data_IF_946169021211
#
_entry.id   IF_946169021211
#
_cell.length_a   1.000
_cell.length_b   1.000
_cell.length_c   1.000
_cell.angle_alpha   90.00
_cell.angle_beta   90.00
_cell.angle_gamma   90.00
#
_symmetry.space_group_name_H-M   'P 1'
#
loop_
_entity.id
_entity.type
_entity.pdbx_description
1 polymer ?
#
# COMPACT_ATOMS: atom_id res chain seq x y z
N UNK A 1 -3.93 7.22 -4.62
CA UNK A 1 -4.91 7.41 -3.81
C UNK A 1 -5.70 8.03 -4.59
N UNK A 2 -5.80 8.96 -5.59
CA UNK A 2 -7.06 9.98 -6.17
C UNK A 2 -7.79 8.74 -6.89
N UNK A 3 -7.32 7.30 -7.16
CA UNK A 3 -7.67 6.43 -8.00
C UNK A 3 -8.47 5.15 -6.98
N UNK A 4 -8.23 5.87 -6.10
CA UNK A 4 -8.53 4.96 -4.66
C UNK A 4 -10.70 4.42 -5.24
N UNK A 5 -11.25 3.51 -4.88
CA UNK A 5 -12.55 3.50 -4.43
C UNK A 5 -13.15 4.42 -3.69
N UNK A 6 -14.28 5.14 -4.15
CA UNK A 6 -14.60 6.55 -3.57
C UNK A 6 -14.73 6.45 -1.74
N UNK A 7 -15.31 4.85 -1.89
CA UNK A 7 -15.71 4.42 -0.33
C UNK A 7 -14.60 4.34 0.43
N UNK A 8 -13.29 3.87 -0.35
CA UNK A 8 -12.07 3.20 0.82
C UNK A 8 -11.53 5.10 1.15
N UNK A 9 -11.31 4.02 2.40
CA UNK A 9 -10.38 5.03 3.86
C UNK A 9 -9.29 4.42 4.44
N UNK A 10 -8.81 5.53 5.15
CA UNK A 10 -7.56 5.14 5.62
C UNK A 10 -7.89 4.20 6.71
N UNK A 11 -7.07 2.86 6.78
CA UNK A 11 -7.78 2.38 8.05
C UNK A 11 -6.59 2.83 9.63
N UNK A 12 -5.62 3.79 9.51
CA UNK A 12 -5.01 4.10 10.21
C UNK A 12 -5.59 5.30 10.53
N UNK A 13 -6.12 5.96 11.52
CA UNK A 13 -6.69 6.83 11.96
C UNK A 13 -5.13 8.00 12.65
N UNK A 14 -6.28 9.40 11.65
CA UNK A 14 -5.14 10.59 11.81
C UNK A 14 -5.48 11.27 12.85
N UNK A 15 -4.70 12.02 13.67
CA UNK A 15 -5.05 12.59 15.02
C UNK A 15 -3.83 13.55 15.44
N UNK A 16 -3.93 14.38 15.92
CA UNK A 16 -2.94 15.70 15.58
C UNK A 16 -2.15 15.72 17.23
N UNK A 17 -1.34 14.51 17.19
CA UNK A 17 -0.68 14.61 18.19
C UNK A 17 0.92 15.50 18.11
N UNK A 18 0.91 16.13 17.39
CA UNK A 18 2.05 16.87 17.41
C UNK A 18 2.60 17.55 18.93
N UNK A 19 1.14 18.31 19.45
CA UNK A 19 1.84 19.11 20.53
C UNK A 19 2.54 18.17 21.99
N UNK A 20 2.72 16.90 21.49
CA UNK A 20 3.32 15.77 22.49
C UNK A 20 4.27 14.93 21.60
N UNK A 21 4.81 15.51 20.71
CA UNK A 21 6.24 14.74 20.26
C UNK A 21 6.25 13.77 19.13
N UNK A 22 4.48 13.25 18.71
CA UNK A 22 3.87 12.34 17.72
C UNK A 22 3.52 13.28 16.58
N UNK A 23 4.18 12.65 15.45
CA UNK A 23 3.39 13.05 14.32
C UNK A 23 1.97 11.85 14.16
N UNK A 24 0.48 12.80 14.13
CA UNK A 24 -0.13 12.17 13.19
C UNK A 24 0.37 10.86 12.06
N UNK A 25 -0.37 9.41 12.31
CA UNK A 25 -0.01 8.42 11.68
C UNK A 25 0.40 8.70 10.29
N UNK A 26 -0.93 9.78 9.48
CA UNK A 26 -0.85 9.78 8.17
C UNK A 26 -0.08 10.82 7.68
N UNK A 27 0.67 11.57 8.27
CA UNK A 27 1.48 12.54 8.06
C UNK A 27 2.71 12.43 7.38
N UNK A 28 3.08 12.74 5.95
CA UNK A 28 4.31 12.45 5.50
C UNK A 28 5.84 13.65 5.65
N UNK A 29 5.32 14.78 6.45
CA UNK A 29 6.02 15.50 6.45
C UNK A 29 5.90 16.42 8.02
N UNK A 30 7.03 17.07 8.77
CA UNK A 30 7.05 17.93 10.00
C UNK A 30 6.58 18.96 9.34
N UNK A 31 5.37 19.04 11.15
CA UNK A 31 4.46 20.28 10.91
C UNK A 31 3.40 20.49 10.49
N UNK A 32 3.07 18.59 9.54
CA UNK A 32 1.96 18.49 9.04
C UNK A 32 0.77 17.56 9.39
N UNK A 33 -0.41 17.75 9.57
CA UNK A 33 -1.25 17.03 9.60
C UNK A 33 -2.65 16.42 9.06
N UNK A 34 -2.71 15.36 8.40
CA UNK A 34 -4.18 15.45 7.69
C UNK A 34 -5.68 15.40 8.94
N UNK A 35 -5.23 15.20 9.88
CA UNK A 35 -6.14 15.59 10.83
C UNK A 35 -6.75 17.25 10.85
N UNK A 36 -5.95 17.78 10.69
CA UNK A 36 -6.04 19.21 10.84
C UNK A 36 -6.57 19.94 9.87
N UNK A 37 -5.51 19.80 8.47
CA UNK A 37 -5.97 20.15 7.02
C UNK A 37 -7.30 19.39 6.58
N UNK A 38 -7.73 18.63 6.81
CA UNK A 38 -8.95 17.63 6.26
C UNK A 38 -9.73 17.74 7.25
N UNK A 39 -9.28 17.94 8.63
CA UNK A 39 -10.53 18.04 9.71
C UNK A 39 -11.29 16.28 9.35
N UNK A 40 -10.57 15.26 8.98
CA UNK A 40 -11.08 13.53 9.17
C UNK A 40 -10.14 13.14 9.86
N UNK A 41 -10.50 12.20 10.66
CA UNK A 41 -9.36 10.76 10.97
C UNK A 41 -9.49 9.46 10.17
N UNK A 42 -10.48 9.43 9.78
CA UNK A 42 -9.85 8.29 8.47
C UNK A 42 -10.44 8.75 6.58
N UNK A 43 -9.73 9.51 6.22
CA UNK A 43 -9.89 10.82 5.33
C UNK A 43 -9.66 9.27 4.32
N UNK A 44 -10.22 10.01 2.89
CA UNK A 44 -10.59 9.16 1.63
C UNK A 44 -9.21 9.65 0.92
N UNK A 45 -9.10 8.33 -0.18
CA UNK A 45 -7.78 8.71 -1.18
C UNK A 45 -8.03 10.16 -1.35
N UNK A 46 -9.02 10.38 -2.25
CA UNK A 46 -9.41 11.95 -3.05
C UNK A 46 -8.87 13.15 -1.89
N UNK A 47 -9.46 13.02 -0.40
CA UNK A 47 -9.01 13.93 0.42
C UNK A 47 -7.65 13.87 0.42
N UNK A 48 -6.83 13.04 1.04
CA UNK A 48 -5.12 12.68 1.26
C UNK A 48 -4.81 13.27 0.10
N UNK A 49 -5.24 12.99 -1.39
CA UNK A 49 -4.03 13.68 -2.48
C UNK A 49 -4.87 15.24 -2.35
N UNK A 50 -5.39 15.86 -2.01
CA UNK A 50 -5.42 17.20 -1.59
C UNK A 50 -4.77 17.65 -0.92
N UNK A 51 -4.23 16.63 0.90
CA UNK A 51 -3.55 16.92 1.78
C UNK A 51 -2.01 17.15 1.13
N UNK A 52 -1.64 15.70 0.48
CA UNK A 52 -0.17 15.68 -0.56
C UNK A 52 -0.10 17.30 -1.24
N UNK A 53 -1.37 17.46 -2.00
CA UNK A 53 -0.94 18.75 -3.06
C UNK A 53 -0.65 20.09 -1.80
N UNK A 54 -1.49 20.32 -1.09
CA UNK A 54 -1.01 21.43 0.56
C UNK A 54 0.47 21.24 0.96
N UNK A 55 0.66 20.10 0.95
CA UNK A 55 2.49 19.59 1.83
C UNK A 55 3.37 20.17 0.59
N UNK A 56 2.87 19.51 -0.65
CA UNK A 56 4.23 20.30 -1.73
C UNK A 56 3.82 21.59 -2.34
N UNK A 57 2.51 22.14 -1.87
CA UNK A 57 2.61 23.84 -2.23
C UNK A 57 3.25 24.55 -1.29
N UNK A 58 3.23 23.99 0.09
CA UNK A 58 3.70 24.73 1.19
C UNK A 58 5.21 24.89 1.45
N UNK A 59 5.50 23.99 1.22
CA UNK A 59 7.18 23.32 0.77
C UNK A 59 7.90 23.62 -0.43
N UNK A 60 7.08 24.20 -1.16
CA UNK A 60 7.35 24.63 -2.49
C UNK A 60 8.10 23.31 -3.63
N UNK A 61 7.90 22.54 -3.60
CA UNK A 61 8.52 21.28 -3.93
C UNK A 61 8.43 21.47 -6.02
N UNK A 62 9.95 21.29 -6.55
CA UNK A 62 9.91 21.36 -7.59
C UNK A 62 9.08 20.12 -8.27
N UNK A 63 7.88 20.01 -8.37
CA UNK A 63 7.16 18.62 -9.38
C UNK A 63 7.27 18.77 -10.68
N UNK A 64 7.56 17.98 -11.58
CA UNK A 64 7.08 17.84 -13.10
C UNK A 64 5.92 16.57 -12.76
N UNK A 65 4.45 17.10 -13.04
CA UNK A 65 3.16 16.66 -13.14
C UNK A 65 3.46 15.87 -14.81
N UNK A 66 2.66 14.85 -15.28
CA UNK A 66 2.23 14.27 -16.17
C UNK A 66 3.86 14.15 -16.86
N UNK A 67 5.03 13.71 -16.06
CA UNK A 67 6.11 12.96 -16.54
C UNK A 67 6.41 11.63 -16.48
N UNK A 68 5.90 10.86 -17.39
CA UNK A 68 6.23 9.34 -17.18
C UNK A 68 7.61 8.78 -17.41
N UNK A 69 8.14 8.35 -16.46
CA UNK A 69 9.61 7.77 -16.75
C UNK A 69 9.26 6.33 -17.26
N UNK A 70 10.10 6.16 -18.22
CA UNK A 70 10.39 4.92 -19.07
C UNK A 70 11.29 3.75 -19.26
N UNK A 71 12.64 4.66 -18.98
CA UNK A 71 13.71 3.68 -18.71
C UNK A 71 14.99 4.63 -17.43
N UNK A 72 15.67 3.75 -17.03
CA UNK A 72 16.50 4.33 -16.33
C UNK A 72 17.64 3.20 -16.45
N UNK A 73 18.67 4.52 -16.97
CA UNK A 73 19.91 3.40 -17.34
C UNK A 73 21.11 4.39 -16.25
N UNK A 74 22.63 3.50 -15.42
CA UNK A 74 23.24 4.20 -14.83
C UNK A 74 24.13 4.04 -15.74
N UNK A 75 24.86 5.29 -16.18
CA UNK A 75 26.27 5.90 -17.04
C UNK A 75 26.86 6.43 -16.29
N UNK A 76 27.96 5.66 -15.96
CA UNK A 76 29.32 6.25 -15.38
C UNK A 76 28.67 6.46 -13.65
N UNK A 77 28.68 7.92 -13.46
CA UNK A 77 27.87 8.17 -12.30
C UNK A 77 26.90 8.51 -12.05
N UNK A 78 26.10 8.70 -12.82
CA UNK A 78 25.12 9.20 -13.55
C UNK A 78 23.72 8.61 -13.87
N UNK A 79 22.94 8.84 -13.29
CA UNK A 79 21.16 8.20 -14.00
C UNK A 79 20.99 8.95 -15.08
N UNK A 80 21.03 8.00 -16.31
CA UNK A 80 20.17 8.65 -17.08
C UNK A 80 18.66 8.25 -17.27
N UNK A 81 17.59 9.27 -17.02
CA UNK A 81 16.03 8.62 -16.53
C UNK A 81 15.02 9.13 -18.07
N UNK A 82 14.92 8.25 -18.68
CA UNK A 82 14.29 8.68 -20.02
C UNK A 82 13.08 9.01 -19.60
N UNK A 83 12.32 10.09 -20.21
CA UNK A 83 10.94 10.40 -20.03
C UNK A 83 10.57 11.02 -21.70
N UNK A 84 9.19 11.16 -21.47
CA UNK A 84 8.68 11.42 -22.70
C UNK A 84 9.47 12.85 -23.67
N UNK A 85 9.68 13.84 -22.52
CA UNK A 85 9.78 15.13 -23.03
C UNK A 85 11.79 14.70 -23.67
N UNK A 86 12.22 13.73 -23.31
CA UNK A 86 13.55 13.68 -23.13
C UNK A 86 14.32 13.10 -22.17
N UNK A 87 16.01 13.35 -21.62
CA UNK A 87 16.76 12.81 -20.72
C UNK A 87 17.05 13.63 -19.23
N UNK A 88 16.40 13.21 -18.42
CA UNK A 88 16.96 13.68 -17.14
C UNK A 88 18.50 13.00 -16.39
N UNK A 89 19.03 13.67 -16.24
CA UNK A 89 20.54 13.58 -15.22
C UNK A 89 20.22 13.27 -14.25
N UNK A 90 20.86 12.81 -13.03
CA UNK A 90 20.82 13.05 -11.92
C UNK A 90 22.19 11.71 -10.94
N UNK A 91 22.77 12.63 -10.18
CA UNK A 91 23.44 11.42 -9.45
C UNK A 91 23.01 10.75 -8.83
N UNK A 92 21.74 11.14 -8.10
CA UNK A 92 21.41 10.32 -7.03
C UNK A 92 20.06 10.03 -7.68
N UNK A 93 19.16 8.71 -7.53
CA UNK A 93 18.37 8.33 -7.84
C UNK A 93 17.25 7.68 -6.28
N UNK A 94 15.99 8.11 -6.30
CA UNK A 94 15.26 7.95 -5.40
C UNK A 94 14.01 7.42 -6.12
N UNK A 95 13.64 5.97 -5.93
CA UNK A 95 12.67 5.56 -6.46
C UNK A 95 11.69 5.28 -5.00
N UNK A 96 10.43 6.22 -5.88
CA UNK A 96 9.07 6.13 -4.86
C UNK A 96 8.07 5.88 -5.77
N UNK A 97 7.89 5.02 -6.66
CA UNK A 97 6.37 4.92 -7.78
C UNK A 97 5.59 4.01 -7.08
N UNK A 98 5.55 3.42 -6.03
CA UNK A 98 4.69 2.85 -5.33
C UNK A 98 4.14 1.64 -5.68
N UNK A 99 2.59 0.81 -5.64
CA UNK A 99 2.00 0.04 -5.91
C UNK A 99 0.97 -0.03 -6.61
N UNK A 100 -0.15 0.97 -6.23
CA UNK A 100 -1.20 0.84 -6.69
C UNK A 100 -1.90 0.98 -8.09
N UNK A 101 -0.93 1.26 -8.97
CA UNK A 101 -0.81 0.76 -10.53
C UNK A 101 -0.63 -0.42 -10.89
N UNK A 102 -0.49 -1.23 -10.19
CA UNK A 102 0.17 -2.53 -10.72
C UNK A 102 -0.33 -3.50 -9.92
N UNK A 103 -1.85 -3.85 -10.00
CA UNK A 103 -2.37 -4.92 -8.97
C UNK A 103 -1.91 -6.25 -9.68
N UNK A 104 -2.27 -6.96 -8.33
CA UNK A 104 -1.89 -8.52 -9.13
C UNK A 104 -2.57 -9.27 -10.22
N UNK A 105 -2.16 -9.85 -11.22
CA UNK A 105 -2.90 -10.29 -12.31
C UNK A 105 -2.62 -12.02 -12.23
N UNK A 106 -1.80 -12.89 -11.36
CA UNK A 106 -1.18 -13.79 -11.17
C UNK A 106 -1.67 -14.90 -9.87
N UNK A 107 -1.56 -15.92 -10.09
CA UNK A 107 -1.76 -16.34 -8.52
C UNK A 107 -2.82 -17.26 -8.68
N UNK A 108 -3.70 -17.36 -9.20
CA UNK A 108 -5.23 -18.07 -9.02
C UNK A 108 -5.15 -18.60 -11.19
N UNK A 109 -5.36 -19.42 -11.38
CA UNK A 109 -5.72 -19.59 -12.80
C UNK A 109 -7.43 -19.44 -13.05
N UNK A 110 -7.32 -17.80 -13.98
CA UNK A 110 -8.51 -17.52 -14.46
C UNK A 110 -9.16 -16.69 -14.03
N UNK A 111 -8.10 -16.14 -12.93
CA UNK A 111 -7.45 -14.75 -12.39
C UNK A 111 -8.43 -13.47 -13.56
N UNK A 112 -8.30 -14.11 -14.65
CA UNK A 112 -8.50 -12.45 -15.96
C UNK A 112 -10.09 -12.56 -15.68
N UNK A 113 -10.81 -13.30 -15.23
CA UNK A 113 -12.30 -13.09 -15.02
C UNK A 113 -12.86 -12.73 -14.06
N UNK A 114 -11.64 -12.35 -13.05
CA UNK A 114 -12.39 -11.65 -11.66
C UNK A 114 -11.48 -9.93 -11.84
N UNK A 115 -12.43 -9.09 -11.12
CA UNK A 115 -12.20 -7.69 -11.06
C UNK A 115 -11.50 -7.02 -10.34
N UNK A 116 -10.45 -6.82 -10.09
CA UNK A 116 -9.15 -6.16 -8.81
C UNK A 116 -10.03 -5.30 -8.52
N UNK A 117 -10.50 -5.43 -6.43
CA UNK A 117 -10.77 -3.96 -5.87
C UNK A 117 -9.98 -2.88 -6.19
N UNK A 118 -8.80 -2.54 -6.80
CA UNK A 118 -8.30 -1.57 -6.59
C UNK A 118 -9.43 -0.88 -8.47
N UNK A 119 -9.75 -1.54 -8.95
CA UNK A 119 -9.83 -1.16 -10.36
C UNK A 119 -11.57 -0.66 -10.53
N UNK A 120 -12.19 -0.68 -9.46
CA UNK A 120 -13.59 -0.09 -8.84
C UNK A 120 -13.60 1.24 -8.40
N UNK A 121 -14.15 2.21 -8.89
CA UNK A 121 -14.32 3.85 -8.52
C UNK A 121 -15.12 3.42 -7.15
N UNK A 122 -16.68 2.87 -7.95
CA UNK A 122 -17.92 3.07 -6.64
C UNK A 122 -18.24 1.73 -6.47
N UNK A 123 -18.30 1.37 -5.23
CA UNK A 123 -19.28 0.36 -4.66
C UNK A 123 -20.32 -0.33 -5.36
N UNK A 124 -21.42 1.19 -4.55
CA UNK A 124 -22.61 1.36 -5.24
C UNK A 124 -23.31 1.66 -6.78
N UNK A 125 -22.23 1.30 -7.41
CA UNK A 125 -22.04 0.94 -9.07
C UNK A 125 -21.76 -0.47 -9.53
N UNK A 126 -21.47 -1.21 -8.98
CA UNK A 126 -21.83 -2.52 -9.30
C UNK A 126 -22.99 -3.18 -9.36
N UNK A 127 -23.21 -3.72 -10.32
CA UNK A 127 -24.07 -4.72 -10.70
C UNK A 127 -24.29 -5.48 -10.02
N UNK A 128 -25.41 -6.16 -9.51
CA UNK A 128 -25.90 -7.99 -9.21
C UNK A 128 -25.96 -7.63 -7.35
N UNK A 129 -26.63 -9.01 -7.41
CA UNK A 129 -27.71 -8.86 -5.81
C UNK A 129 -26.00 -9.53 -5.11
N UNK A 130 -25.48 -10.45 -5.50
CA UNK A 130 -24.51 -11.03 -4.56
C UNK A 130 -23.06 -11.13 -5.45
N UNK A 131 -21.98 -11.35 -4.55
CA UNK A 131 -20.44 -11.17 -4.81
C UNK A 131 -19.62 -12.27 -4.11
N UNK A 132 -19.33 -12.67 -4.63
CA UNK A 132 -17.55 -13.42 -4.36
C UNK A 132 -16.63 -12.37 -4.14
N UNK A 133 -15.72 -12.38 -2.84
CA UNK A 133 -15.19 -11.49 -2.58
C UNK A 133 -13.69 -12.94 -2.66
N UNK A 134 -12.37 -12.25 -3.63
CA UNK A 134 -11.61 -13.29 -2.93
C UNK A 134 -10.50 -12.54 -2.15
N UNK A 135 -9.71 -12.71 -1.20
CA UNK A 135 -8.59 -12.32 -0.36
C UNK A 135 -9.32 -11.15 0.79
N UNK A 136 -9.39 -11.83 1.81
CA UNK A 136 -10.21 -11.12 2.97
C UNK A 136 -9.63 -10.46 3.68
N UNK A 137 -8.20 -10.07 3.40
CA UNK A 137 -7.22 -9.36 4.59
C UNK A 137 -8.05 -7.32 4.04
N UNK A 138 -7.56 -6.27 4.72
CA UNK A 138 -8.02 -5.36 4.67
C UNK A 138 -8.49 -4.40 3.38
N UNK A 139 -8.34 -4.75 2.59
CA UNK A 139 -9.28 -4.15 0.81
C UNK A 139 -10.57 -5.39 0.28
N UNK A 140 -10.29 -6.49 0.94
CA UNK A 140 -11.30 -7.51 0.82
C UNK A 140 -12.73 -7.46 2.35
N UNK A 141 -12.44 -6.68 3.41
CA UNK A 141 -13.27 -6.53 4.33
C UNK A 141 -13.84 -5.19 3.70
N UNK A 142 -13.12 -4.15 3.30
CA UNK A 142 -13.60 -2.64 2.61
C UNK A 142 -14.28 -2.79 1.67
N UNK A 143 -14.30 -4.11 0.94
CA UNK A 143 -15.19 -4.39 -0.29
C UNK A 143 -16.11 -5.16 0.25
N UNK A 144 -16.51 -5.86 1.24
CA UNK A 144 -17.61 -6.95 1.64
C UNK A 144 -18.74 -6.00 2.23
N UNK A 145 -17.74 -4.38 3.04
CA UNK A 145 -18.88 -3.74 3.97
C UNK A 145 -19.11 -3.27 3.02
N UNK A 146 -19.00 -2.18 1.97
CA UNK A 146 -19.63 -1.38 1.32
C UNK A 146 -20.60 -1.74 0.48
N UNK A 147 -20.51 -3.01 -0.36
CA UNK A 147 -21.19 -4.12 -0.88
C UNK A 147 -22.66 -4.53 0.32
N UNK A 148 -22.16 -4.78 1.29
CA UNK A 148 -23.10 -4.91 1.94
C UNK A 148 -24.24 -3.67 2.75
N UNK A 149 -23.47 -2.26 2.52
CA UNK A 149 -24.18 -1.09 2.87
C UNK A 149 -24.76 -0.97 1.36
N UNK A 150 -25.06 -1.34 0.85
CA UNK A 150 -25.40 -1.29 -0.46
C UNK A 150 -26.71 -2.33 -0.71
N UNK A 151 -26.68 -3.07 -0.10
CA UNK A 151 -28.03 -3.97 0.25
C UNK A 151 -27.23 -5.50 -0.34
N UNK A 152 -26.16 -5.70 -0.87
CA UNK A 152 -25.88 -6.97 -2.09
C UNK A 152 -25.13 -8.03 -0.62
N UNK A 153 -25.33 -9.44 -0.92
CA UNK A 153 -25.09 -10.32 -0.47
C UNK A 153 -23.15 -10.70 -1.05
N UNK A 154 -22.88 -11.15 0.20
CA UNK A 154 -21.02 -11.41 0.10
C UNK A 154 -20.71 -12.76 0.28
N UNK A 155 -19.73 -13.46 -0.29
CA UNK A 155 -19.42 -14.37 0.30
C UNK A 155 -17.73 -13.98 0.03
N UNK A 156 -17.15 -13.90 0.78
CA UNK A 156 -15.85 -13.66 1.31
C UNK A 156 -14.88 -14.37 1.90
N UNK A 157 -13.85 -15.04 0.87
CA UNK A 157 -12.89 -15.82 1.05
C UNK A 157 -11.53 -16.28 1.40
N UNK A 158 -10.58 -16.32 2.54
CA UNK A 158 -9.43 -15.88 2.64
C UNK A 158 -9.06 -17.35 3.35
N UNK A 159 -7.16 -17.35 2.70
CA UNK A 159 -6.78 -18.55 2.98
C UNK A 159 -6.46 -18.51 4.19
N UNK A 160 -5.66 -17.25 5.47
CA UNK A 160 -5.24 -16.90 6.15
C UNK A 160 -5.82 -16.58 6.97
N UNK A 161 -7.56 -16.36 7.00
CA UNK A 161 -8.33 -15.74 8.32
C UNK A 161 -7.92 -14.84 9.14
N UNK A 162 -7.24 -13.12 8.10
CA UNK A 162 -7.28 -12.33 9.18
C UNK A 162 -7.80 -11.85 10.21
N UNK A 163 -8.91 -12.21 9.70
CA UNK A 163 -10.13 -11.68 10.94
C UNK A 163 -10.04 -12.66 12.11
N UNK A 164 -9.58 -13.62 12.24
CA UNK A 164 -9.05 -14.19 13.66
C UNK A 164 -7.72 -13.99 14.45
N UNK A 165 -6.51 -13.41 13.62
CA UNK A 165 -5.64 -13.37 13.76
C UNK A 165 -5.73 -12.33 15.10
N UNK A 166 -4.59 -12.75 16.12
CA UNK A 166 -4.51 -12.49 17.39
C UNK A 166 -3.16 -11.42 17.86
N UNK A 167 -2.37 -11.42 16.88
CA UNK A 167 -0.96 -10.59 16.57
C UNK A 167 -1.69 -8.84 16.79
N UNK A 168 -0.53 -8.27 17.00
CA UNK A 168 -0.90 -7.04 16.51
C UNK A 168 -0.07 -6.24 16.10
N UNK A 169 0.63 -7.15 14.76
CA UNK A 169 1.40 -6.99 13.71
C UNK A 169 -0.13 -6.12 12.60
N UNK A 170 0.12 -5.22 12.52
CA UNK A 170 -0.65 -4.53 11.96
C UNK A 170 -0.37 -4.54 9.75
N UNK A 171 0.61 -5.14 10.12
CA UNK A 171 1.19 -6.14 8.29
C UNK A 171 0.73 -7.34 8.39
N UNK A 172 -0.38 -8.04 9.50
CA UNK A 172 -0.97 -9.27 9.19
C UNK A 172 -2.20 -9.71 10.00
N UNK A 173 -2.89 -8.21 10.98
CA UNK A 173 -3.80 -8.33 11.66
C UNK A 173 -4.62 -7.12 10.81
N UNK A 174 -5.87 -7.41 10.90
CA UNK A 174 -7.07 -6.10 10.04
C UNK A 174 -7.04 -5.16 11.50
N UNK A 175 -6.90 -4.05 11.11
CA UNK A 175 -7.07 -2.87 11.44
C UNK A 175 -8.41 -2.84 12.67
N UNK A 176 -8.12 -1.96 13.80
CA UNK A 176 -9.09 -2.16 14.59
C UNK A 176 -10.30 -1.44 13.81
N UNK A 177 -10.43 -0.20 12.95
CA UNK A 177 -11.41 0.27 12.26
C UNK A 177 -11.93 -0.33 11.38
N UNK A 178 -11.64 -1.77 10.63
CA UNK A 178 -12.18 -2.77 9.68
C UNK A 178 -12.99 -3.66 10.73
N UNK A 179 -12.11 -4.56 11.90
CA UNK A 179 -12.90 -4.91 12.96
C UNK A 179 -14.15 -4.18 13.17
N UNK A 180 -13.88 -3.26 13.35
CA UNK A 180 -15.69 -2.45 14.10
C UNK A 180 -16.63 -2.26 13.23
N UNK A 181 -15.80 -2.15 11.63
CA UNK A 181 -16.89 -2.01 10.70
C UNK A 181 -17.70 -3.45 10.46
N UNK A 182 -17.16 -4.88 10.48
CA UNK A 182 -17.51 -5.92 10.19
C UNK A 182 -18.76 -6.57 11.70
N UNK A 183 -18.56 -5.20 12.70
CA UNK A 183 -20.08 -5.47 13.29
C UNK A 183 -21.37 -4.68 13.45
N UNK A 184 -21.08 -4.01 11.84
CA UNK A 184 -22.15 -3.25 11.40
C UNK A 184 -23.44 -4.61 11.35
N UNK A 185 -24.61 -4.00 11.25
CA UNK A 185 -25.65 -4.49 11.27
C UNK A 185 -25.78 -5.19 9.76
N UNK A 186 -25.71 -4.67 8.58
CA UNK A 186 -25.71 -4.66 6.87
C UNK A 186 -24.11 -5.71 6.94
N UNK A 187 -23.27 -5.90 7.40
CA UNK A 187 -21.68 -6.55 7.57
C UNK A 187 -22.55 -7.63 8.14
N UNK A 188 -22.90 -8.04 9.13
CA UNK A 188 -23.31 -9.02 10.08
C UNK A 188 -24.74 -10.04 9.01
N UNK A 189 -25.49 -8.97 8.95
CA UNK A 189 -26.79 -10.02 7.88
C UNK A 189 -26.36 -10.24 6.56
N UNK A 190 -25.64 -9.59 5.98
CA UNK A 190 -25.17 -9.95 4.48
C UNK A 190 -23.78 -10.81 3.94
N UNK A 191 -22.67 -10.58 5.19
CA UNK A 191 -21.54 -11.15 4.62
C UNK A 191 -21.47 -12.15 5.09
N UNK A 192 -21.69 -13.65 4.06
CA UNK A 192 -20.61 -14.51 4.48
C UNK A 192 -19.05 -15.26 4.78
N UNK A 193 -18.29 -15.14 5.65
CA UNK A 193 -16.67 -15.45 5.74
C UNK A 193 -16.63 -16.88 5.91
N UNK A 194 -15.75 -17.08 4.86
CA UNK A 194 -14.76 -18.68 4.62
C UNK A 194 -13.94 -18.52 4.61
N UNK A 195 -13.69 -18.71 5.83
CA UNK A 195 -12.18 -18.90 6.70
C UNK A 195 -11.33 -19.62 6.09
N UNK A 196 -10.22 -20.02 6.13
CA UNK A 196 -8.49 -20.75 6.00
C UNK A 196 -9.28 -21.72 4.59
N UNK A 197 -9.91 -20.91 3.31
CA UNK A 197 -10.18 -21.36 2.20
C UNK A 197 -9.58 -20.99 1.42
N UNK A 198 -8.88 -21.86 0.62
CA UNK A 198 -7.45 -21.46 -1.00
C UNK A 198 -8.46 -21.49 -2.01
N UNK A 199 -8.82 -20.64 -2.69
CA UNK A 199 -9.57 -20.91 -4.01
C UNK A 199 -8.38 -21.13 -5.42
N UNK A 200 -8.32 -22.44 -5.82
CA UNK A 200 -7.98 -23.16 -6.87
C UNK A 200 -8.11 -22.72 -8.36
N UNK A 201 -9.29 -22.26 -8.75
CA UNK A 201 -9.10 -21.09 -10.44
C UNK A 201 -10.80 -20.65 -10.03
N UNK A 202 -10.46 -19.93 -10.87
CA UNK A 202 -11.96 -19.30 -11.42
C UNK A 202 -12.73 -19.20 -12.88
N UNK A 203 -13.54 -20.12 -13.04
CA UNK A 203 -13.83 -20.30 -14.23
C UNK A 203 -15.46 -19.32 -15.11
N UNK A 204 -15.38 -18.81 -16.21
CA UNK A 204 -16.27 -17.95 -16.91
C UNK A 204 -16.95 -19.19 -18.02
N UNK A 205 -18.13 -19.08 -17.44
CA UNK A 205 -19.11 -19.89 -18.56
C UNK A 205 -20.30 -18.96 -18.49
N UNK A 206 -20.09 -18.79 -19.96
CA UNK A 206 -21.48 -17.74 -20.69
C UNK A 206 -21.01 -16.24 -19.65
N UNK A 207 -22.56 -16.18 -19.14
CA UNK A 207 -23.00 -15.29 -18.14
C UNK A 207 -22.42 -15.87 -16.69
N UNK A 208 -21.98 -16.46 -16.61
CA UNK A 208 -21.94 -17.26 -15.32
C UNK A 208 -20.07 -17.54 -14.54
N UNK A 209 -20.18 -17.03 -13.49
CA UNK A 209 -18.63 -17.35 -12.58
C UNK A 209 -18.80 -18.47 -12.00
N UNK A 210 -17.84 -19.35 -11.92
CA UNK A 210 -17.77 -20.63 -10.90
C UNK A 210 -16.21 -20.28 -10.24
N UNK A 211 -16.80 -19.85 -8.93
CA UNK A 211 -14.56 -20.29 -8.14
C UNK A 211 -14.61 -21.44 -7.38
N UNK A 212 -13.57 -22.22 -7.63
CA UNK A 212 -13.38 -24.01 -7.10
C UNK A 212 -12.37 -23.33 -6.29
N UNK A 213 -12.90 -24.17 -4.83
CA UNK A 213 -11.79 -23.89 -3.75
C UNK A 213 -10.68 -25.05 -3.90
N UNK A 214 -9.70 -25.39 -3.32
CA UNK A 214 -8.41 -26.68 -3.26
C UNK A 214 -9.24 -27.68 -2.72
N UNK A 215 -10.19 -27.48 -2.11
CA UNK A 215 -10.82 -29.07 -1.49
C UNK A 215 -12.11 -29.41 -2.56
N UNK A 216 -12.27 -28.91 -3.43
CA UNK A 216 -13.33 -28.98 -4.63
C UNK A 216 -14.29 -28.55 -4.43
N UNK A 217 -14.74 -27.62 -3.57
CA UNK A 217 -15.86 -27.11 -3.12
C UNK A 217 -16.23 -26.28 -4.75
N UNK A 218 -17.40 -25.84 -4.88
CA UNK A 218 -17.61 -24.87 -6.24
C UNK A 218 -18.71 -23.88 -5.93
N UNK A 219 -18.81 -22.59 -6.01
CA UNK A 219 -19.04 -21.68 -5.80
C UNK A 219 -19.95 -20.74 -7.04
N UNK A 220 -21.00 -20.41 -7.03
CA UNK A 220 -21.61 -19.98 -8.33
C UNK A 220 -22.11 -18.23 -8.32
N UNK A 221 -21.67 -17.74 -9.07
CA UNK A 221 -22.17 -16.17 -9.11
C UNK A 221 -22.57 -15.74 -10.44
N UNK A 222 -23.35 -15.09 -10.86
CA UNK A 222 -23.71 -13.96 -11.76
C UNK A 222 -23.16 -12.81 -12.09
N UNK A 223 -21.77 -12.49 -10.83
CA UNK A 223 -21.56 -10.98 -10.84
C UNK A 223 -19.90 -11.67 -11.08
N UNK A 224 -18.81 -10.51 -12.08
CA UNK A 224 -17.21 -11.16 -11.77
C UNK A 224 -17.32 -10.86 -9.96
N UNK A 225 -16.16 -12.13 -9.60
CA UNK A 225 -15.69 -12.43 -8.45
C UNK A 225 -14.79 -11.22 -8.48
N UNK A 226 -14.82 -10.37 -7.20
CA UNK A 226 -13.96 -9.25 -6.89
C UNK A 226 -12.38 -9.99 -6.29
N UNK A 227 -11.18 -9.68 -6.82
CA UNK A 227 -10.49 -9.83 -6.29
C UNK A 227 -9.59 -8.57 -5.31
N UNK A 228 -8.98 -9.16 -4.10
CA UNK A 228 -8.25 -8.49 -3.53
C UNK A 228 -6.69 -8.80 -2.85
N UNK A 229 -6.30 -9.17 -4.18
CA UNK A 229 -4.90 -10.60 -3.79
C UNK A 229 -3.79 -9.42 -3.48
N UNK A 230 -3.67 -7.90 -3.50
CA UNK A 230 -2.58 -6.61 -3.76
C UNK A 230 -2.14 -6.74 -4.94
N UNK A 231 -0.74 -6.50 -4.40
CA UNK A 231 0.26 -5.57 -5.62
C UNK A 231 1.26 -6.06 -6.15
N UNK A 232 1.78 -5.66 -7.31
CA UNK A 232 3.13 -6.45 -7.67
C UNK A 232 4.31 -5.34 -7.36
N UNK A 233 3.74 -4.12 -7.44
CA UNK A 233 4.54 -2.97 -6.96
C UNK A 233 5.31 -2.25 -8.45
N UNK A 234 5.74 -1.15 -8.42
CA UNK A 234 6.48 -0.19 -9.53
C UNK A 234 7.94 -0.77 -9.42
N UNK A 235 8.26 -1.72 -8.10
CA UNK A 235 9.95 -1.81 -8.52
C UNK A 235 10.05 -2.46 -9.45
N UNK A 236 9.12 -3.62 -9.86
CA UNK A 236 9.48 -4.31 -10.98
C UNK A 236 9.94 -3.79 -12.39
N UNK A 237 9.60 -2.78 -12.31
CA UNK A 237 10.14 -1.63 -13.67
C UNK A 237 11.71 -1.66 -13.67
N UNK A 238 12.40 -1.56 -12.37
CA UNK A 238 13.62 -1.19 -12.53
C UNK A 238 14.54 -2.54 -11.78
N UNK A 239 13.86 -3.80 -12.01
CA UNK A 239 14.37 -4.79 -11.02
C UNK A 239 15.75 -4.97 -11.27
N UNK A 240 16.13 -4.97 -12.59
CA UNK A 240 17.30 -5.11 -13.01
C UNK A 240 18.20 -4.60 -12.25
N UNK A 241 17.81 -3.22 -11.99
CA UNK A 241 19.08 -1.93 -10.66
C UNK A 241 18.60 -3.01 -9.28
N UNK A 242 18.28 -3.72 -8.79
CA UNK A 242 18.50 -4.32 -7.51
C UNK A 242 18.50 -6.03 -7.59
N UNK A 243 19.70 -6.22 -6.73
CA UNK A 243 19.35 -7.69 -6.44
C UNK A 243 17.95 -8.30 -5.89
N UNK A 244 17.48 -9.10 -5.64
CA UNK A 244 16.79 -9.60 -5.65
C UNK A 244 16.96 -10.33 -4.69
N UNK A 245 15.49 -10.26 -3.69
CA UNK A 245 15.63 -11.55 -2.02
C UNK A 245 14.73 -12.41 -2.42
N UNK A 246 15.00 -13.65 -1.62
CA UNK A 246 13.92 -14.83 -1.41
C UNK A 246 12.33 -14.48 -1.95
N UNK A 247 12.14 -13.41 -1.24
CA UNK A 247 10.39 -13.18 -1.51
C UNK A 247 10.24 -12.31 -2.55
N UNK A 248 11.19 -12.11 -3.44
CA UNK A 248 11.11 -11.49 -4.71
C UNK A 248 11.21 -10.01 -4.72
N UNK A 249 11.02 -9.68 -3.65
CA UNK A 249 11.64 -8.13 -3.64
C UNK A 249 13.22 -7.15 -3.53
N UNK A 250 13.48 -5.91 -3.63
CA UNK A 250 14.64 -5.76 -3.60
C UNK A 250 15.56 -5.57 -2.52
N UNK A 251 16.49 -6.80 -2.53
CA UNK A 251 17.93 -6.54 -1.84
C UNK A 251 18.53 -5.13 -1.38
N UNK A 252 18.09 -4.23 -0.67
CA UNK A 252 18.83 -3.30 0.21
C UNK A 252 19.81 -3.35 1.23
N UNK A 253 20.83 -2.01 1.41
CA UNK A 253 21.69 -1.69 2.05
C UNK A 253 20.80 -0.93 3.74
N UNK A 254 21.79 -0.97 4.59
CA UNK A 254 20.60 -0.62 5.74
C UNK A 254 20.14 0.53 5.60
N UNK A 255 20.78 1.42 4.67
CA UNK A 255 20.34 2.95 3.98
C UNK A 255 18.91 2.74 2.88
N UNK A 256 18.66 1.64 2.68
CA UNK A 256 17.63 1.61 1.82
C UNK A 256 18.39 1.93 0.03
N UNK A 257 19.37 1.75 -0.44
CA UNK A 257 20.23 1.70 -1.01
C UNK A 257 20.26 0.53 -1.84
N UNK A 258 20.22 0.21 -3.52
CA UNK A 258 20.41 -0.79 -4.17
C UNK A 258 21.53 -1.38 -3.21
N UNK A 259 22.00 -2.77 -3.29
CA UNK A 259 23.53 -3.39 -3.42
C UNK A 259 24.16 -2.98 -4.17
N UNK A 260 24.03 -3.32 -5.80
CA UNK A 260 24.36 -2.99 -6.79
C UNK A 260 24.09 -2.05 -7.76
N UNK A 261 23.36 -1.17 -7.11
CA UNK A 261 23.92 0.49 -8.28
C UNK A 261 23.51 1.27 -7.25
N UNK A 262 25.09 1.88 -6.75
CA UNK A 262 25.34 2.94 -5.86
C UNK A 262 24.87 3.72 -6.38
N UNK A 263 24.01 5.07 -5.64
CA UNK A 263 23.02 6.01 -5.52
C UNK A 263 21.74 5.87 -5.93
N UNK A 264 21.06 4.73 -6.01
CA UNK A 264 20.00 4.37 -5.96
C UNK A 264 19.01 3.85 -4.83
N UNK A 265 18.01 4.40 -4.45
CA UNK A 265 17.51 4.54 -3.21
C UNK A 265 15.78 4.23 -3.70
N UNK A 266 15.39 2.95 -2.96
CA UNK A 266 14.29 2.55 -2.82
C UNK A 266 12.99 3.59 -1.63
N UNK A 267 12.08 4.36 -2.09
CA UNK A 267 11.23 4.41 -0.64
C UNK A 267 10.12 3.96 -0.95
N UNK A 268 8.99 4.21 0.63
CA UNK A 268 7.67 3.94 0.39
C UNK A 268 7.16 2.23 1.10
N UNK A 269 6.58 2.05 0.49
CA UNK A 269 5.56 0.39 1.10
C UNK A 269 6.53 -0.16 0.21
N UNK A 270 7.55 -0.76 -0.54
CA UNK A 270 7.90 -1.51 -0.66
C UNK A 270 9.25 -1.92 -0.25
N UNK A 271 9.62 -0.99 0.98
CA UNK A 271 10.71 -1.25 1.27
C UNK A 271 10.19 -2.06 2.42
N UNK A 272 11.73 -3.37 2.51
CA UNK A 272 11.54 -4.50 3.52
C UNK A 272 13.01 -4.91 3.99
N UNK A 273 13.36 -5.05 5.18
CA UNK A 273 14.30 -5.49 6.09
C UNK A 273 14.02 -6.20 6.89
N UNK A 274 14.93 -8.03 6.64
CA UNK A 274 14.30 -9.02 7.15
C UNK A 274 13.06 -9.30 7.10
N UNK A 275 12.33 -9.70 8.50
CA UNK A 275 10.69 -9.65 8.35
C UNK A 275 10.14 -8.54 8.25
N UNK A 276 10.73 -7.31 8.78
CA UNK A 276 10.21 -5.84 8.40
C UNK A 276 9.70 -5.09 7.23
N UNK A 277 8.16 -5.50 7.36
CA UNK A 277 7.41 -4.29 6.24
C UNK A 277 7.18 -2.94 6.66
N UNK A 278 7.99 -1.81 5.51
CA UNK A 278 7.73 -0.73 5.56
C UNK A 278 5.84 -0.29 5.04
N UNK A 279 5.06 -1.16 5.26
CA UNK A 279 3.87 -0.84 4.23
C UNK A 279 3.13 0.12 4.62
N UNK A 280 3.55 1.26 5.83
CA UNK A 280 2.14 1.80 6.74
C UNK A 280 3.39 3.39 6.59
N UNK A 281 2.34 4.24 6.58
CA UNK A 281 2.68 5.46 6.23
C UNK A 281 3.76 6.09 7.35
N UNK A 282 3.53 5.60 8.40
CA UNK A 282 3.85 5.72 9.49
C UNK A 282 5.17 5.13 9.78
N UNK A 283 5.22 3.96 9.01
CA UNK A 283 6.68 3.05 9.09
C UNK A 283 7.86 3.64 8.38
N UNK A 284 6.95 3.65 6.93
CA UNK A 284 8.11 4.11 5.54
C UNK A 284 9.06 5.23 5.33
N UNK A 285 7.79 6.26 6.37
CA UNK A 285 8.59 7.68 6.53
C UNK A 285 9.70 8.02 7.22
N UNK A 286 9.74 6.75 8.00
CA UNK A 286 10.86 7.06 9.29
C UNK A 286 12.11 6.52 8.59
N UNK A 287 12.06 6.54 7.32
CA UNK A 287 13.40 6.01 6.60
C UNK A 287 13.99 7.37 5.91
N UNK A 288 12.75 8.31 5.42
CA UNK A 288 13.43 9.24 4.68
C UNK A 288 14.51 10.15 5.16
N UNK A 289 14.74 10.33 6.50
CA UNK A 289 15.78 11.55 7.14
C UNK A 289 17.09 10.00 6.83
N UNK A 290 16.49 8.84 6.74
CA UNK A 290 18.22 7.84 6.37
C UNK A 290 18.32 8.10 5.20
N UNK A 291 18.19 7.65 4.29
CA UNK A 291 17.92 8.50 2.78
C UNK A 291 18.78 9.52 2.47
N UNK A 292 18.41 10.48 2.89
CA UNK A 292 18.17 11.51 2.73
C UNK A 292 19.79 12.43 3.84
N UNK A 293 20.21 11.77 4.97
CA UNK A 293 21.48 12.16 5.39
C UNK A 293 22.31 10.94 4.57
N UNK A 294 21.91 10.12 3.98
CA UNK A 294 23.32 9.32 3.05
C UNK A 294 23.45 10.48 1.95
N UNK A 295 22.51 10.48 1.19
CA UNK A 295 22.69 11.39 0.01
C UNK A 295 23.98 12.57 0.36
N UNK A 296 23.34 13.24 1.55
CA UNK A 296 24.22 14.67 2.28
C UNK A 296 25.43 13.95 2.20
N UNK A 297 25.76 13.21 3.01
CA UNK A 297 26.74 12.83 3.40
C UNK A 297 28.22 12.73 2.17
N UNK A 298 26.95 11.67 1.20
CA UNK A 298 27.93 11.57 -0.15
C UNK A 298 28.47 12.41 -1.15
N UNK A 299 27.50 14.17 -1.23
CA UNK A 299 27.49 14.91 -1.41
C UNK A 299 28.22 15.82 -0.75
N UNK A 300 29.31 15.27 0.34
CA UNK A 300 30.05 16.39 1.55
C UNK A 300 29.28 17.73 2.19
N UNK A 301 27.90 17.31 2.45
CA UNK A 301 27.11 18.27 2.96
C UNK A 301 26.77 18.32 4.15
N UNK A 302 26.53 19.22 4.93
CA UNK A 302 26.12 19.43 6.32
C UNK A 302 25.03 18.76 6.57
N UNK A 303 24.49 17.85 7.26
CA UNK A 303 23.34 16.86 7.63
C UNK A 303 22.97 17.10 8.91
N UNK A 304 23.08 18.13 10.16
CA UNK A 304 23.36 17.82 11.68
C UNK A 304 21.94 18.01 11.81
N UNK A 305 20.76 18.95 10.80
CA UNK A 305 19.19 19.24 10.76
C UNK A 305 18.52 18.56 10.49
N UNK A 306 18.98 17.10 10.26
CA UNK A 306 18.45 15.80 10.27
C UNK A 306 18.03 15.44 10.99
N UNK A 307 19.06 15.69 12.33
CA UNK A 307 18.64 15.15 13.74
C UNK A 307 17.34 15.69 14.46
N UNK A 308 16.27 16.54 13.86
CA UNK A 308 15.39 17.04 14.49
C UNK A 308 14.29 15.47 13.88
N UNK A 309 14.43 15.25 12.82
CA UNK A 309 13.03 14.02 12.51
C UNK A 309 13.54 13.08 13.71
N UNK A 310 14.18 12.69 14.16
CA UNK A 310 14.64 11.67 15.20
C UNK A 310 13.68 11.89 16.43
N UNK A 311 13.80 13.03 16.78
CA UNK A 311 12.66 13.68 18.17
C UNK A 311 11.36 13.63 17.47
N UNK A 312 10.86 13.46 16.63
CA UNK A 312 9.93 12.89 15.71
C UNK A 312 9.58 11.47 15.42
N UNK A 313 10.44 11.07 15.57
CA UNK A 313 10.22 9.70 15.27
C UNK A 313 10.01 9.44 14.03
N UNK A 314 10.74 10.10 12.85
CA UNK A 314 11.12 10.07 11.38
C UNK A 314 12.17 9.76 10.91
N UNK A 315 13.07 9.09 12.01
CA UNK A 315 13.96 9.16 11.38
C UNK A 315 14.52 7.32 12.35
N UNK A 316 14.22 5.99 11.82
CA UNK A 316 14.55 4.77 12.17
C UNK A 316 15.89 4.95 11.41
N UNK A 317 17.20 4.77 11.81
CA UNK A 317 18.65 4.23 11.31
C UNK A 317 18.85 2.99 11.78
N UNK A 318 18.20 2.55 12.95
CA UNK A 318 18.42 1.33 13.97
C UNK A 318 17.22 0.32 13.79
N UNK A 319 17.72 -0.66 12.91
CA UNK A 319 16.61 -1.65 12.43
C UNK A 319 16.38 -2.95 13.23
N UNK A 320 17.03 -2.99 14.74
CA UNK A 320 17.15 -3.48 15.72
C UNK A 320 16.00 -3.38 16.47
N UNK A 321 15.14 -2.61 16.54
CA UNK A 321 14.17 -2.51 17.46
C UNK A 321 12.69 -2.34 16.72
N UNK A 322 13.07 -2.88 15.88
CA UNK A 322 11.47 -3.14 15.29
C UNK A 322 10.89 -4.25 15.15
N UNK A 323 9.49 -4.63 15.70
CA UNK A 323 8.70 -5.92 15.59
C UNK A 323 8.03 -6.78 16.79
N UNK A 324 8.31 -5.64 18.31
CA UNK A 324 7.55 -5.64 19.44
C UNK A 324 6.26 -5.90 18.93
N UNK A 325 5.89 -6.99 19.34
CA UNK A 325 3.97 -7.15 19.46
C UNK A 325 3.23 -6.62 20.82
N UNK A 326 2.70 -5.80 20.88
CA UNK A 326 1.48 -5.88 22.18
C UNK A 326 1.28 -7.27 22.86
N UNK A 327 1.37 -6.75 23.94
CA UNK A 327 1.20 -7.69 25.39
C UNK A 327 -0.16 -7.96 25.44
N UNK A 328 -1.40 -7.73 25.09
CA UNK A 328 -2.70 -7.51 25.35
C UNK A 328 -3.78 -6.75 24.75
#
# INVERSE_FOLDING_TARGET
FRSWPRETRFITPSFPTNSIGMLDLNAVALGTSPAVSLRAEHPTGRRYAEYLKLVASHFKLPISSDTDVINIEKVGDEFHIEINEGIVRSKHLIWAAGEFQYPTTDGIPGLEHCRHTATIDRYAELEGESFIVIGGYESGIDAAYHLAEQGKHVQLFDSGCPWQSKTSDPSVALSTYSMERMKAPHFVDRVELQPYTRIAAVLRKDESYTVSTLEGIQFSSNSPPLFAGGFDGSHKLIEDLFEKREDGFPLLSEKDESTVTPGLFLCGPAVRHGNQSFCFIYKYRQRFAVVAKTIADELDLPAENLEIYRMWGMYLDDLSCCGQECVC
#
